data_IF_143389370772
#
_entry.id   IF_143389370772
#
_cell.length_a   1.000
_cell.length_b   1.000
_cell.length_c   1.000
_cell.angle_alpha   90.00
_cell.angle_beta   90.00
_cell.angle_gamma   90.00
#
_symmetry.space_group_name_H-M   'P 1'
#
loop_
_entity.id
_entity.type
_entity.pdbx_description
1 polymer ?
#
# COMPACT_ATOMS: atom_id res chain seq x y z
N UNK A 1 3.24 22.55 -5.49
CA UNK A 1 4.10 23.10 -5.95
C UNK A 1 3.49 23.88 -7.08
N UNK A 2 3.46 24.81 -7.17
CA UNK A 2 2.61 26.21 -8.54
C UNK A 2 3.34 26.09 -9.75
N UNK A 3 2.39 26.00 -10.79
CA UNK A 3 3.28 25.59 -12.16
C UNK A 3 4.37 26.89 -12.06
N UNK A 4 4.72 27.84 -11.56
CA UNK A 4 5.44 28.97 -11.59
C UNK A 4 6.65 28.35 -11.05
N UNK A 5 6.89 27.53 -10.17
CA UNK A 5 7.77 26.73 -9.35
C UNK A 5 8.85 25.81 -10.32
N UNK A 6 7.52 25.23 -10.83
CA UNK A 6 8.04 24.36 -12.13
C UNK A 6 8.72 24.90 -13.42
N UNK A 7 8.03 25.75 -14.09
CA UNK A 7 8.69 26.88 -15.24
C UNK A 7 10.16 27.17 -14.68
N UNK A 8 10.11 27.41 -13.29
CA UNK A 8 11.10 28.03 -12.65
C UNK A 8 12.44 26.61 -12.66
N UNK A 9 12.12 25.70 -12.16
CA UNK A 9 12.97 24.43 -12.60
C UNK A 9 13.56 24.28 -13.73
N UNK A 10 12.54 24.12 -14.68
CA UNK A 10 12.90 23.76 -16.41
C UNK A 10 14.16 24.90 -16.95
N UNK A 11 14.32 25.96 -16.16
CA UNK A 11 15.38 26.96 -16.43
C UNK A 11 16.37 26.68 -15.64
N UNK A 12 16.52 26.39 -14.65
CA UNK A 12 17.53 26.28 -14.06
C UNK A 12 18.87 24.84 -13.82
N UNK A 13 20.38 26.17 -14.19
CA UNK A 13 21.15 25.32 -14.67
C UNK A 13 21.80 24.23 -14.21
N UNK A 14 21.28 23.50 -13.05
CA UNK A 14 21.12 22.29 -12.92
C UNK A 14 20.37 20.94 -13.74
N UNK A 15 19.25 21.42 -13.87
CA UNK A 15 17.98 20.69 -15.01
C UNK A 15 18.71 21.13 -16.76
N UNK A 16 19.83 21.80 -17.15
CA UNK A 16 20.46 22.47 -18.40
C UNK A 16 21.58 21.15 -18.25
N UNK A 17 22.20 21.11 -17.15
CA UNK A 17 23.61 20.06 -17.16
C UNK A 17 23.53 18.80 -17.27
N UNK A 18 22.40 18.37 -16.26
CA UNK A 18 21.39 17.15 -16.65
C UNK A 18 21.21 16.84 -17.93
N UNK A 19 20.55 17.56 -18.57
CA UNK A 19 20.06 17.59 -20.21
C UNK A 19 21.18 17.41 -21.08
N UNK A 20 22.11 17.84 -21.08
CA UNK A 20 23.17 17.60 -21.86
C UNK A 20 24.08 16.51 -21.25
N UNK A 21 23.98 16.00 -19.96
CA UNK A 21 24.53 14.83 -19.22
C UNK A 21 23.27 13.69 -20.02
N UNK A 22 22.25 13.53 -20.75
CA UNK A 22 21.43 12.55 -20.69
C UNK A 22 21.91 12.32 -22.32
N UNK A 23 21.78 13.72 -22.99
CA UNK A 23 22.04 13.26 -24.17
C UNK A 23 22.92 12.74 -24.94
N UNK A 24 23.89 12.28 -24.31
CA UNK A 24 25.11 11.44 -24.44
C UNK A 24 25.23 9.99 -24.33
N UNK A 25 24.82 9.27 -23.45
CA UNK A 25 24.37 8.13 -23.44
C UNK A 25 23.45 7.39 -22.58
N UNK A 26 22.58 6.18 -23.67
CA UNK A 26 21.61 5.02 -23.38
C UNK A 26 20.69 5.39 -24.03
N UNK A 27 19.72 4.77 -25.10
CA UNK A 27 18.79 4.48 -25.16
C UNK A 27 18.55 3.02 -24.76
N UNK A 28 17.53 2.71 -24.16
CA UNK A 28 16.97 1.58 -23.87
C UNK A 28 17.27 0.31 -24.83
N UNK A 29 17.51 0.04 -25.93
CA UNK A 29 17.70 -0.55 -26.83
C UNK A 29 19.13 -1.14 -26.46
N UNK A 30 20.17 -0.45 -25.98
CA UNK A 30 21.36 -0.89 -26.15
C UNK A 30 21.58 -1.51 -24.37
N UNK A 31 20.36 -1.82 -24.03
CA UNK A 31 20.37 -3.35 -22.96
C UNK A 31 20.26 -4.49 -23.23
N UNK A 32 19.31 -4.54 -24.41
CA UNK A 32 18.59 -5.87 -24.67
C UNK A 32 19.09 -6.17 -26.02
N UNK A 33 20.45 -6.01 -26.93
CA UNK A 33 20.97 -6.54 -27.67
C UNK A 33 22.80 -6.67 -27.65
N UNK A 34 23.25 -7.91 -27.07
CA UNK A 34 24.33 -8.43 -27.34
C UNK A 34 24.55 -9.89 -26.23
N UNK A 35 24.17 -10.87 -26.98
CA UNK A 35 24.59 -12.14 -26.81
C UNK A 35 24.88 -12.41 -28.40
N UNK A 36 26.37 -11.84 -28.67
CA UNK A 36 27.26 -12.57 -29.79
C UNK A 36 28.36 -12.85 -29.54
N UNK A 37 28.91 -13.97 -29.30
CA UNK A 37 30.25 -14.71 -29.35
C UNK A 37 31.61 -13.86 -29.29
N UNK A 38 32.42 -13.75 -28.40
CA UNK A 38 34.36 -13.47 -28.49
C UNK A 38 34.63 -13.74 -27.39
N UNK A 39 35.21 -14.78 -27.92
CA UNK A 39 36.54 -15.33 -27.18
C UNK A 39 37.55 -14.74 -26.92
N UNK A 40 37.64 -13.73 -25.55
CA UNK A 40 39.31 -13.39 -25.29
C UNK A 40 39.40 -13.98 -23.48
N UNK A 41 40.68 -13.85 -23.41
CA UNK A 41 41.26 -14.85 -22.18
C UNK A 41 41.37 -14.26 -20.70
N UNK A 42 41.41 -14.70 -19.61
CA UNK A 42 40.90 -14.16 -18.02
C UNK A 42 41.68 -13.61 -17.30
N UNK A 43 41.20 -12.38 -17.28
CA UNK A 43 41.81 -11.04 -16.41
C UNK A 43 40.86 -11.16 -15.09
N UNK A 44 41.37 -11.35 -13.75
CA UNK A 44 40.28 -11.79 -12.40
C UNK A 44 39.80 -10.16 -12.08
N UNK A 45 38.81 -10.14 -13.24
CA UNK A 45 37.62 -9.14 -12.11
C UNK A 45 36.88 -10.20 -11.27
N UNK A 46 36.76 -9.57 -10.41
CA UNK A 46 35.93 -10.07 -9.10
C UNK A 46 34.62 -9.73 -9.69
N UNK A 47 33.65 -10.21 -10.70
CA UNK A 47 32.55 -9.94 -10.72
C UNK A 47 31.31 -10.44 -9.62
N UNK A 48 31.08 -9.88 -8.45
CA UNK A 48 29.53 -10.35 -8.00
C UNK A 48 28.61 -9.93 -8.23
N UNK A 49 28.55 -11.22 -8.90
CA UNK A 49 26.95 -11.50 -9.59
C UNK A 49 26.79 -11.40 -8.46
N UNK A 50 26.25 -11.10 -7.83
CA UNK A 50 25.03 -11.48 -6.49
C UNK A 50 23.99 -11.61 -7.30
N UNK A 51 23.61 -13.28 -7.18
CA UNK A 51 22.04 -13.60 -8.29
C UNK A 51 21.31 -13.15 -7.44
N UNK A 52 20.10 -12.34 -8.81
CA UNK A 52 19.30 -11.81 -8.42
C UNK A 52 17.64 -12.54 -7.90
N UNK A 53 17.72 -13.58 -8.04
CA UNK A 53 16.77 -14.61 -7.38
C UNK A 53 17.24 -14.53 -5.93
N UNK A 54 18.10 -14.29 -5.07
CA UNK A 54 18.46 -14.17 -3.80
C UNK A 54 18.17 -13.11 -2.93
N UNK A 55 18.69 -11.94 -3.96
CA UNK A 55 18.04 -10.56 -3.78
C UNK A 55 16.38 -10.07 -3.43
N UNK A 56 15.74 -10.83 -4.69
CA UNK A 56 14.60 -10.92 -4.69
C UNK A 56 13.41 -11.31 -3.76
N UNK A 57 14.58 -12.89 -2.80
CA UNK A 57 13.95 -13.67 -2.08
C UNK A 57 13.74 -12.98 -0.63
N UNK A 58 15.19 -12.48 -0.36
CA UNK A 58 15.25 -11.47 0.76
C UNK A 58 14.64 -9.95 0.67
N UNK A 59 14.20 -9.88 -0.07
CA UNK A 59 13.09 -8.48 -0.26
C UNK A 59 11.65 -8.84 0.10
N UNK A 60 11.60 -10.20 -0.27
CA UNK A 60 10.24 -10.61 0.20
C UNK A 60 10.13 -11.03 1.44
N UNK A 61 10.76 -12.03 2.05
CA UNK A 61 11.15 -11.97 3.59
C UNK A 61 11.25 -10.69 4.53
N UNK A 62 11.39 -9.82 4.18
CA UNK A 62 11.46 -8.42 4.74
C UNK A 62 9.94 -7.98 4.62
N UNK A 63 9.41 -7.97 3.22
CA UNK A 63 8.29 -7.39 3.55
C UNK A 63 7.28 -8.44 4.30
N UNK A 64 7.55 -9.42 4.09
CA UNK A 64 6.50 -9.86 4.86
C UNK A 64 6.91 -10.30 6.48
N UNK A 65 7.75 -9.85 6.82
CA UNK A 65 8.07 -9.24 8.26
C UNK A 65 7.83 -8.18 8.33
N UNK A 66 7.33 -7.21 7.42
CA UNK A 66 7.15 -5.81 7.79
C UNK A 66 5.54 -5.86 7.72
N UNK A 67 4.03 -6.43 6.84
CA UNK A 67 3.57 -6.80 6.65
C UNK A 67 2.95 -7.90 8.37
N UNK A 68 3.45 -8.64 8.49
CA UNK A 68 3.45 -9.40 10.19
C UNK A 68 3.37 -8.76 11.03
N UNK A 69 4.45 -7.59 11.14
CA UNK A 69 4.61 -6.74 12.63
C UNK A 69 3.29 -5.54 12.37
N UNK A 70 2.99 -5.03 10.66
CA UNK A 70 1.81 -4.07 10.89
C UNK A 70 0.43 -4.33 11.39
N UNK A 71 0.54 -5.76 10.59
CA UNK A 71 -1.25 -6.96 11.60
C UNK A 71 -0.82 -6.80 12.51
N UNK A 72 0.07 -7.09 13.23
CA UNK A 72 0.35 -7.27 15.25
C UNK A 72 0.02 -5.96 15.47
N UNK A 73 0.10 -4.63 14.78
CA UNK A 73 0.45 -3.67 15.41
C UNK A 73 -1.35 -3.31 15.51
N UNK A 74 -2.31 -3.49 14.15
CA UNK A 74 -3.71 -2.96 14.35
C UNK A 74 -4.58 -4.51 15.24
N UNK A 75 -3.85 -5.03 14.89
CA UNK A 75 -4.66 -6.56 16.29
C UNK A 75 -4.75 -6.21 17.79
N UNK A 76 -3.29 -5.31 17.65
CA UNK A 76 -2.88 -5.21 18.96
C UNK A 76 -3.11 -3.60 19.81
N UNK A 77 -4.48 -2.99 18.95
CA UNK A 77 -4.31 -1.55 19.16
C UNK A 77 -3.03 -0.60 19.37
N UNK A 78 -2.11 -0.94 19.00
CA UNK A 78 -0.87 -0.50 19.06
C UNK A 78 -1.17 1.31 17.83
N UNK A 79 -1.14 2.63 18.49
CA UNK A 79 -0.30 3.45 17.47
C UNK A 79 0.57 3.04 16.51
N UNK A 80 0.53 3.77 15.16
CA UNK A 80 1.48 3.56 14.57
C UNK A 80 2.76 4.40 14.72
N UNK A 81 2.86 5.29 15.79
CA UNK A 81 4.11 5.93 16.71
C UNK A 81 4.79 5.20 17.50
N UNK A 82 3.90 4.02 18.18
CA UNK A 82 4.76 2.92 18.85
C UNK A 82 5.87 2.14 17.78
N UNK A 83 5.45 2.55 16.33
CA UNK A 83 6.74 1.55 16.02
C UNK A 83 7.57 2.43 15.40
N UNK A 84 8.01 3.39 15.71
CA UNK A 84 9.25 4.21 15.68
C UNK A 84 9.92 3.67 16.30
N UNK A 85 11.24 3.82 15.63
CA UNK A 85 12.67 3.50 16.27
C UNK A 85 12.45 1.60 16.02
N UNK A 86 11.51 0.76 15.74
CA UNK A 86 11.53 -0.65 16.15
C UNK A 86 12.64 -1.36 14.90
N UNK A 87 12.70 -0.55 13.66
CA UNK A 87 13.87 -1.06 12.93
C UNK A 87 14.99 -1.09 13.51
N UNK A 88 15.76 0.09 14.51
CA UNK A 88 17.02 0.23 15.10
C UNK A 88 16.80 -0.83 16.22
N UNK A 89 15.05 -1.23 17.21
CA UNK A 89 15.87 -2.13 18.15
C UNK A 89 15.66 -3.43 17.32
N UNK A 90 15.01 -4.05 16.29
CA UNK A 90 15.35 -5.23 15.51
C UNK A 90 16.69 -5.58 14.93
N UNK A 91 17.09 -4.60 14.69
CA UNK A 91 18.62 -4.61 14.34
C UNK A 91 19.80 -4.51 15.72
N UNK A 92 19.59 -4.20 16.63
CA UNK A 92 20.17 -4.12 17.70
C UNK A 92 19.65 -5.71 18.32
N UNK A 93 18.56 -6.42 18.28
CA UNK A 93 18.00 -7.58 18.86
C UNK A 93 18.57 -8.71 18.11
N UNK A 94 19.05 -8.34 17.09
CA UNK A 94 19.18 -9.57 15.95
C UNK A 94 20.29 -9.29 15.11
N UNK A 95 21.26 -8.73 15.22
CA UNK A 95 22.48 -8.41 14.32
C UNK A 95 23.19 -9.20 13.29
N UNK A 96 22.90 -10.09 13.49
CA UNK A 96 23.12 -11.72 12.43
C UNK A 96 22.13 -11.41 11.48
N UNK A 97 20.87 -10.97 11.38
CA UNK A 97 19.58 -11.31 10.56
C UNK A 97 19.93 -10.27 9.47
N UNK A 98 20.03 -10.78 8.68
CA UNK A 98 19.79 -10.04 6.94
C UNK A 98 18.42 -8.89 7.09
N UNK A 99 17.14 -9.65 7.75
CA UNK A 99 15.52 -9.38 7.64
C UNK A 99 15.72 -8.06 8.38
N UNK A 100 16.48 -8.27 9.87
CA UNK A 100 16.79 -6.88 10.67
C UNK A 100 16.98 -6.23 10.49
N UNK A 101 18.29 -6.30 9.33
CA UNK A 101 19.15 -5.04 9.38
C UNK A 101 18.33 -3.94 8.32
N UNK A 102 17.70 -4.89 7.30
CA UNK A 102 16.69 -4.47 6.16
C UNK A 102 15.28 -3.46 6.36
N UNK A 103 14.93 -4.49 7.46
CA UNK A 103 13.48 -3.77 8.44
C UNK A 103 13.50 -2.39 8.29
N UNK A 104 12.28 -1.74 7.85
CA UNK A 104 12.29 -0.50 8.23
C UNK A 104 11.03 0.05 8.23
N UNK A 105 10.32 -0.70 8.63
CA UNK A 105 8.58 -0.59 8.70
C UNK A 105 8.30 0.28 10.06
N UNK A 106 8.40 1.59 10.02
CA UNK A 106 8.27 2.74 11.27
C UNK A 106 6.90 3.31 10.54
N UNK A 107 6.26 4.33 11.38
CA UNK A 107 4.54 4.57 11.48
C UNK A 107 3.76 4.93 10.25
N UNK A 108 5.23 5.86 9.37
CA UNK A 108 4.44 5.69 7.96
C UNK A 108 4.37 4.70 6.62
N UNK A 109 5.10 3.94 6.66
CA UNK A 109 5.66 2.33 6.46
C UNK A 109 4.18 1.69 6.78
N UNK A 110 4.19 1.86 8.19
CA UNK A 110 3.37 0.72 8.61
C UNK A 110 1.28 1.27 8.07
N UNK A 111 0.84 2.78 8.34
CA UNK A 111 -0.28 3.37 7.88
C UNK A 111 0.00 2.89 6.37
N UNK A 112 0.88 3.03 5.63
CA UNK A 112 0.74 2.84 4.22
C UNK A 112 0.16 1.59 3.92
N UNK A 113 1.12 0.36 4.39
CA UNK A 113 0.67 -0.74 4.45
C UNK A 113 -0.60 -1.05 4.92
N UNK A 114 -0.98 -0.91 5.57
CA UNK A 114 -2.79 -0.77 6.12
C UNK A 114 -3.07 -0.29 5.15
N UNK A 115 -3.38 1.17 4.90
CA UNK A 115 -4.42 1.32 3.81
C UNK A 115 -3.77 1.30 2.29
N UNK A 116 -3.24 0.90 1.95
CA UNK A 116 -2.70 0.63 0.18
C UNK A 116 -2.21 -1.16 0.50
N UNK A 117 -2.27 -2.05 0.93
CA UNK A 117 -1.74 -3.16 1.25
C UNK A 117 -2.72 -4.23 1.65
N UNK A 118 -3.42 -3.54 3.07
CA UNK A 118 -4.36 -4.89 4.05
C UNK A 118 -5.56 -4.44 3.91
N UNK A 119 -5.94 -2.74 3.60
CA UNK A 119 -7.22 -2.52 3.10
C UNK A 119 -7.68 -3.45 1.97
N UNK A 120 -6.93 -2.88 0.50
CA UNK A 120 -7.66 -3.88 -0.32
C UNK A 120 -7.77 -5.38 -0.24
N UNK A 121 -7.35 -6.27 0.28
CA UNK A 121 -7.00 -7.29 0.33
C UNK A 121 -7.87 -7.91 1.16
N UNK A 122 -8.43 -7.51 2.47
CA UNK A 122 -9.37 -7.68 3.32
C UNK A 122 -10.75 -7.02 2.61
N UNK A 123 -10.85 -6.13 1.79
CA UNK A 123 -12.21 -5.80 1.11
C UNK A 123 -12.37 -6.41 0.24
N UNK A 124 -11.66 -7.32 -0.76
CA UNK A 124 -11.80 -8.18 -1.85
C UNK A 124 -12.00 -9.70 -1.36
N UNK A 125 -11.51 -10.36 0.08
CA UNK A 125 -12.18 -11.22 0.43
C UNK A 125 -13.75 -11.26 0.81
N UNK A 126 -14.02 -10.13 1.72
CA UNK A 126 -15.42 -9.37 1.73
C UNK A 126 -16.49 -9.78 0.58
N UNK A 127 -15.73 -8.63 -0.52
CA UNK A 127 -16.82 -9.12 -1.58
C UNK A 127 -17.02 -10.48 -2.24
N UNK A 128 -15.60 -10.96 -2.26
CA UNK A 128 -15.76 -12.47 -2.50
C UNK A 128 -16.88 -13.47 -1.63
N UNK A 129 -17.07 -13.00 -0.56
CA UNK A 129 -18.00 -13.97 0.37
C UNK A 129 -19.17 -13.30 0.05
N UNK A 130 -19.81 -12.12 -0.29
CA UNK A 130 -20.77 -11.33 -0.15
C UNK A 130 -21.07 -11.79 -1.92
N UNK A 131 -20.59 -11.72 -2.99
CA UNK A 131 -20.49 -12.75 -4.19
C UNK A 131 -21.45 -14.31 -4.16
N UNK A 132 -20.59 -14.90 -3.11
CA UNK A 132 -21.29 -16.08 -2.54
C UNK A 132 -22.53 -16.41 -2.11
N UNK A 133 -23.05 -14.89 -1.02
CA UNK A 133 -24.11 -14.75 -0.36
C UNK A 133 -25.45 -14.73 -1.39
N UNK A 134 -26.48 -15.14 -0.90
CA UNK A 134 -27.70 -14.88 -1.63
C UNK A 134 -28.55 -13.62 -0.98
N UNK A 135 -28.02 -13.24 -0.43
CA UNK A 135 -27.91 -11.52 -0.12
C UNK A 135 -27.10 -11.09 1.15
N UNK A 136 -27.17 -9.62 1.14
CA UNK A 136 -26.83 -9.08 2.75
C UNK A 136 -27.43 -7.58 3.30
N UNK A 137 -27.56 -7.46 4.24
CA UNK A 137 -28.26 -6.19 4.82
C UNK A 137 -26.63 -5.18 5.15
N UNK A 138 -26.84 -3.85 4.79
CA UNK A 138 -26.22 -3.10 5.31
C UNK A 138 -26.78 -3.12 6.23
N UNK A 139 -25.58 -2.35 7.85
CA UNK A 139 -26.18 -1.70 8.92
C UNK A 139 -25.17 -0.52 8.71
N UNK A 140 -26.16 0.55 9.42
CA UNK A 140 -24.80 1.76 9.83
C UNK A 140 -24.92 2.02 11.45
N UNK A 141 -24.04 2.83 11.51
CA UNK A 141 -24.67 3.54 13.40
C UNK A 141 -23.50 4.88 13.19
N UNK A 142 -23.85 5.96 13.81
CA UNK A 142 -23.75 6.83 13.57
C UNK A 142 -22.90 7.22 15.09
N UNK A 143 -21.74 7.95 15.42
CA UNK A 143 -21.04 8.06 16.62
C UNK A 143 -20.46 9.36 16.29
N UNK A 144 -19.64 9.64 17.59
CA UNK A 144 -18.99 11.05 17.28
C UNK A 144 -17.92 10.32 17.76
N UNK A 145 -17.00 10.87 16.78
CA UNK A 145 -15.36 10.18 16.86
C UNK A 145 -14.59 11.14 18.30
N UNK A 146 -14.44 11.04 19.54
CA UNK A 146 -13.78 11.85 20.57
C UNK A 146 -12.58 12.34 20.03
N UNK A 147 -12.13 11.48 19.52
CA UNK A 147 -10.70 12.25 18.91
C UNK A 147 -10.56 13.24 18.54
N UNK A 148 -11.45 13.06 17.48
CA UNK A 148 -11.40 14.04 16.26
C UNK A 148 -12.25 14.83 16.16
N UNK A 149 -13.75 15.01 17.16
CA UNK A 149 -14.42 15.67 17.40
C UNK A 149 -15.03 15.57 15.86
N UNK A 150 -15.52 14.83 15.36
CA UNK A 150 -16.41 15.16 13.94
C UNK A 150 -17.72 13.44 14.00
N UNK A 151 -18.64 13.66 13.63
CA UNK A 151 -19.39 12.51 13.84
C UNK A 151 -18.50 11.68 12.58
N UNK A 152 -19.07 10.39 12.84
CA UNK A 152 -18.55 9.05 12.09
C UNK A 152 -19.84 8.42 11.87
N UNK A 153 -19.92 8.02 10.70
CA UNK A 153 -20.80 6.88 10.41
C UNK A 153 -20.19 5.42 9.85
N UNK A 154 -20.07 4.75 10.91
CA UNK A 154 -19.15 3.30 10.80
C UNK A 154 -20.76 1.87 9.88
N UNK A 155 -20.25 1.64 8.74
CA UNK A 155 -21.10 0.70 7.48
C UNK A 155 -20.26 -0.73 7.88
N UNK A 156 -21.38 -1.68 8.24
CA UNK A 156 -20.87 -3.00 8.60
C UNK A 156 -21.79 -3.49 7.70
N UNK A 157 -21.65 -4.90 7.16
CA UNK A 157 -22.60 -6.03 6.02
C UNK A 157 -22.60 -7.58 6.83
N UNK A 158 -24.23 -7.63 6.92
CA UNK A 158 -24.26 -8.91 7.46
C UNK A 158 -24.95 -9.93 6.40
N UNK A 159 -24.22 -10.65 6.50
CA UNK A 159 -24.70 -12.03 5.73
C UNK A 159 -24.55 -13.17 6.33
N UNK A 160 -24.64 -14.19 5.07
CA UNK A 160 -25.43 -15.41 5.64
C UNK A 160 -22.99 -16.07 4.97
N UNK A 161 -22.48 -16.80 6.02
CA UNK A 161 -21.19 -17.19 5.34
C UNK A 161 -21.36 -18.13 5.16
N UNK A 162 -20.76 -18.94 3.92
CA UNK A 162 -21.08 -20.48 3.89
C UNK A 162 -20.06 -20.94 4.99
N UNK A 163 -18.67 -20.50 5.05
CA UNK A 163 -17.10 -21.01 5.79
C UNK A 163 -16.85 -20.03 6.65
N UNK A 164 -17.49 -20.16 7.96
CA UNK A 164 -18.23 -21.19 8.24
C UNK A 164 -19.92 -20.80 8.34
N UNK A 165 -20.73 -22.09 7.96
CA UNK A 165 -22.23 -21.68 8.23
C UNK A 165 -22.45 -20.85 9.63
N UNK A 166 -22.89 -19.62 9.39
CA UNK A 166 -23.54 -18.68 10.31
C UNK A 166 -23.77 -17.17 9.50
N UNK A 167 -24.86 -16.73 10.10
CA UNK A 167 -24.88 -15.37 10.20
C UNK A 167 -23.18 -14.41 10.71
N UNK A 168 -22.53 -13.64 9.82
CA UNK A 168 -21.58 -13.00 9.81
C UNK A 168 -21.61 -11.63 9.76
N UNK A 169 -21.31 -10.26 10.38
CA UNK A 169 -21.40 -9.50 10.34
C UNK A 169 -19.54 -8.61 10.35
N UNK A 170 -19.62 -7.99 9.06
CA UNK A 170 -17.60 -7.73 8.98
C UNK A 170 -18.20 -6.01 8.78
N UNK A 171 -16.95 -5.21 9.21
CA UNK A 171 -17.12 -3.77 9.16
C UNK A 171 -16.58 -3.74 7.72
N UNK A 172 -17.02 -2.93 7.06
CA UNK A 172 -16.64 -2.54 5.59
C UNK A 172 -16.02 -1.13 5.48
N UNK A 173 -16.75 0.23 5.86
CA UNK A 173 -16.02 1.15 5.94
C UNK A 173 -16.47 2.40 7.48
N UNK A 174 -15.73 3.37 7.22
CA UNK A 174 -16.15 4.38 8.07
C UNK A 174 -16.66 5.57 7.21
N UNK A 175 -16.99 6.66 7.82
CA UNK A 175 -17.65 7.94 6.92
C UNK A 175 -17.59 9.31 7.94
N UNK A 176 -16.96 9.91 7.76
CA UNK A 176 -16.93 11.37 8.41
C UNK A 176 -17.76 12.24 7.56
N UNK A 177 -18.82 12.88 8.91
CA UNK A 177 -19.73 13.71 8.73
C UNK A 177 -19.95 14.58 8.73
N UNK A 178 -20.12 15.92 8.56
CA UNK A 178 -20.54 17.28 8.88
C UNK A 178 -21.52 17.16 9.82
N UNK A 179 -22.72 16.94 9.07
CA UNK A 179 -24.56 17.50 9.65
C UNK A 179 -24.62 15.85 9.78
N UNK A 180 -25.86 15.34 10.63
CA UNK A 180 -26.58 13.95 10.30
C UNK A 180 -28.06 14.35 10.39
N UNK A 181 -28.23 14.81 9.22
CA UNK A 181 -29.87 14.59 8.70
C UNK A 181 -29.86 13.72 7.93
N UNK A 182 -31.10 13.22 8.12
CA UNK A 182 -31.38 11.96 7.16
C UNK A 182 -30.93 11.97 5.41
N UNK A 183 -30.95 13.17 5.16
CA UNK A 183 -30.46 14.01 3.67
C UNK A 183 -28.80 13.26 3.69
N UNK A 184 -28.40 14.02 5.11
CA UNK A 184 -26.87 13.37 4.83
C UNK A 184 -26.50 12.40 5.14
N UNK A 185 -27.48 11.10 6.02
CA UNK A 185 -27.01 10.05 6.39
C UNK A 185 -27.40 9.36 4.86
N UNK A 186 -28.08 9.45 4.34
CA UNK A 186 -28.62 8.85 2.99
C UNK A 186 -27.49 9.14 1.99
N UNK A 187 -26.97 10.27 2.11
CA UNK A 187 -26.09 10.72 0.61
C UNK A 187 -24.48 9.98 1.19
N UNK A 188 -24.01 9.88 2.28
CA UNK A 188 -22.89 9.10 3.12
C UNK A 188 -23.14 7.79 2.72
N UNK A 189 -24.58 7.13 3.32
CA UNK A 189 -23.98 5.25 2.88
C UNK A 189 -24.32 5.21 1.46
N UNK A 190 -24.76 5.47 0.54
CA UNK A 190 -24.91 5.51 -0.86
C UNK A 190 -23.83 5.86 -1.46
N UNK A 191 -22.78 7.23 -0.97
CA UNK A 191 -21.97 7.41 -1.93
C UNK A 191 -20.75 6.08 -0.94
N UNK A 192 -21.00 5.85 0.08
CA UNK A 192 -19.81 4.64 0.30
C UNK A 192 -20.39 3.39 -0.35
N UNK A 193 -21.36 2.92 -0.87
CA UNK A 193 -21.62 1.81 -1.16
C UNK A 193 -21.55 2.15 -2.92
N UNK A 194 -21.55 2.94 -3.59
CA UNK A 194 -20.75 3.03 -4.64
C UNK A 194 -19.60 2.28 -5.06
N UNK A 195 -18.53 3.24 -3.59
CA UNK A 195 -17.19 1.90 -4.28
C UNK A 195 -17.37 0.92 -4.20
N UNK A 196 -18.05 0.51 -3.44
CA UNK A 196 -18.44 -1.42 -2.85
C UNK A 196 -18.83 -2.03 -4.49
N UNK A 197 -19.49 -1.52 -5.01
CA UNK A 197 -20.54 -1.79 -6.43
C UNK A 197 -19.16 -1.68 -7.49
N UNK A 198 -18.46 -0.67 -7.38
CA UNK A 198 -17.76 -0.01 -8.63
C UNK A 198 -16.59 -1.20 -8.67
N UNK A 199 -16.36 -2.15 -7.99
CA UNK A 199 -15.44 -3.22 -8.02
C UNK A 199 -14.38 -2.67 -8.81
N UNK A 200 -13.46 -2.20 -8.39
CA UNK A 200 -12.12 -2.48 -9.44
C UNK A 200 -11.42 -3.84 -9.26
N UNK A 201 -11.97 -4.73 -9.95
CA UNK A 201 -11.38 -5.98 -10.27
C UNK A 201 -10.02 -5.82 -10.14
N UNK A 202 -9.11 -6.04 -9.20
CA UNK A 202 -7.91 -6.03 -9.14
C UNK A 202 -7.41 -7.12 -10.20
N UNK A 203 -7.77 -7.37 -11.26
CA UNK A 203 -6.85 -7.98 -12.56
C UNK A 203 -5.18 -7.73 -11.93
N UNK A 204 -4.63 -8.60 -11.50
CA UNK A 204 -3.66 -8.45 -11.21
C UNK A 204 -2.24 -9.03 -12.19
N UNK A 205 -2.25 -7.67 -13.43
CA UNK A 205 -1.91 -7.62 -14.22
C UNK A 205 -0.68 -6.34 -14.09
N UNK A 206 0.25 -6.43 -13.60
CA UNK A 206 1.33 -5.45 -13.68
C UNK A 206 1.07 -4.24 -13.52
N UNK A 207 0.78 -3.50 -12.31
CA UNK A 207 0.83 -1.79 -12.06
C UNK A 207 -0.39 -1.99 -10.64
N UNK A 208 0.96 -1.37 -9.53
CA UNK A 208 -0.15 -0.46 -8.36
C UNK A 208 -0.67 0.74 -9.13
N UNK A 209 -1.83 0.75 -8.02
CA UNK A 209 -2.45 1.98 -8.44
C UNK A 209 -2.12 3.43 -8.07
N UNK A 210 -2.38 3.90 -9.31
CA UNK A 210 -2.25 5.36 -9.25
C UNK A 210 -2.86 6.57 -8.43
N UNK A 211 -2.30 6.73 -7.14
CA UNK A 211 -3.21 7.69 -5.99
C UNK A 211 -3.49 9.30 -6.87
N UNK A 212 -4.94 10.20 -7.71
CA UNK A 212 -5.32 10.73 -6.90
C UNK A 212 -4.54 11.21 -5.89
N UNK A 213 -4.48 12.91 -5.46
CA UNK A 213 -4.23 13.02 -4.16
C UNK A 213 -5.61 13.67 -4.07
N UNK A 214 -6.70 12.94 -2.66
CA UNK A 214 -7.10 13.92 -1.83
C UNK A 214 -6.72 14.67 -0.69
N UNK A 215 -7.20 15.86 -0.47
CA UNK A 215 -6.13 16.58 0.31
C UNK A 215 -6.79 16.22 1.40
N UNK A 216 -5.54 16.50 2.97
CA UNK A 216 -5.82 16.12 4.32
C UNK A 216 -6.68 17.18 5.03
#
# INVERSE_FOLDING_TARGET
MGESTLKSHMKSAKHVENMTATTAHSTVRSHFTAVEKQRVEPTPSSSTSSDVSSLCKAHKSVVDGEILWTLKMVTAHYSYKSSAHTGDLFKKMFPDREIAKAFSCSERKSAYVVYHGLRPFFLSCLQRELEQSDGYTVLFHGSLNDYLQRKQMDIHVRYWSTMPERVTTRFYTSVFMGHSTAKDLQEKLLGALEEFVAGESCSAVNGWPQCKPEVF
#
